data_IF_782036574718
#
_entry.id   IF_782036574718
#
_cell.length_a   1.000
_cell.length_b   1.000
_cell.length_c   1.000
_cell.angle_alpha   90.00
_cell.angle_beta   90.00
_cell.angle_gamma   90.00
#
_symmetry.space_group_name_H-M   'P 1'
#
loop_
_entity.id
_entity.type
_entity.pdbx_description
1 polymer ?
#
# COMPACT_ATOMS: atom_id res chain seq x y z
N UNK A 1 7.02 9.61 7.00
CA UNK A 1 6.70 8.94 5.99
C UNK A 1 5.34 9.53 5.00
N UNK A 2 6.32 8.71 3.66
CA UNK A 2 5.40 9.49 2.48
C UNK A 2 3.54 9.41 2.83
N UNK A 3 2.99 10.23 3.35
CA UNK A 3 1.61 9.99 3.81
C UNK A 3 0.67 9.85 2.21
N UNK A 4 -0.32 8.83 2.62
CA UNK A 4 -1.10 8.32 1.54
C UNK A 4 -1.92 9.05 0.82
N UNK A 5 -2.63 10.19 1.64
CA UNK A 5 -3.07 11.08 0.97
C UNK A 5 -2.64 12.25 0.37
N UNK A 6 -1.09 12.35 0.81
CA UNK A 6 -0.17 13.52 -0.16
C UNK A 6 0.16 12.54 -1.28
N UNK A 7 0.19 11.72 -1.45
CA UNK A 7 0.69 10.97 -3.03
C UNK A 7 -0.82 10.88 -3.62
N UNK A 8 -2.29 10.89 -3.02
CA UNK A 8 -3.68 11.04 -3.74
C UNK A 8 -3.28 12.73 -4.39
N UNK A 9 -3.34 13.28 -3.60
CA UNK A 9 -3.70 14.49 -3.93
C UNK A 9 -2.41 14.99 -4.85
N UNK A 10 -1.02 14.55 -5.48
CA UNK A 10 -0.23 14.63 -5.99
C UNK A 10 -0.77 14.17 -7.36
N UNK A 11 -1.41 12.96 -7.54
CA UNK A 11 -1.71 12.18 -8.70
C UNK A 11 -2.71 13.16 -9.26
N UNK A 12 -3.78 13.64 -8.40
CA UNK A 12 -5.13 13.94 -8.48
C UNK A 12 -4.81 15.49 -9.39
N UNK A 13 -3.82 15.97 -8.58
CA UNK A 13 -3.09 17.74 -9.45
C UNK A 13 -2.32 17.41 -10.76
N UNK A 14 -1.26 16.16 -11.02
CA UNK A 14 -0.89 15.85 -11.83
C UNK A 14 -1.63 15.85 -12.97
N UNK A 15 -2.88 14.84 -13.05
CA UNK A 15 -3.98 14.41 -14.08
C UNK A 15 -4.20 15.85 -14.32
N UNK A 16 -5.16 16.92 -13.59
CA UNK A 16 -5.66 17.95 -13.80
C UNK A 16 -4.33 18.92 -14.60
N UNK A 17 -3.04 18.69 -14.43
CA UNK A 17 -1.98 19.44 -14.87
C UNK A 17 -1.59 19.19 -16.56
N UNK A 18 -2.55 17.89 -16.15
CA UNK A 18 -2.45 17.04 -17.84
C UNK A 18 -3.75 17.13 -18.89
N UNK A 19 -4.62 18.06 -18.27
CA UNK A 19 -6.27 18.42 -18.91
C UNK A 19 -6.49 17.37 -18.68
N UNK A 20 -6.51 16.40 -18.15
CA UNK A 20 -7.58 15.25 -17.42
C UNK A 20 -8.09 15.77 -16.68
N UNK A 21 -9.90 15.35 -17.09
CA UNK A 21 -11.10 15.45 -16.24
C UNK A 21 -11.22 14.25 -15.45
N UNK A 22 -10.41 13.72 -13.97
CA UNK A 22 -11.11 12.98 -13.37
C UNK A 22 -12.21 12.69 -12.65
N UNK A 23 -12.93 11.41 -13.34
CA UNK A 23 -14.22 10.51 -13.06
C UNK A 23 -14.03 10.17 -11.95
N UNK A 24 -15.04 9.52 -11.09
CA UNK A 24 -15.59 9.35 -10.14
C UNK A 24 -14.52 7.62 -10.21
N UNK A 25 -14.88 6.97 -11.06
CA UNK A 25 -13.47 5.53 -11.68
C UNK A 25 -12.20 6.29 -11.41
N UNK A 26 -11.76 6.54 -12.32
CA UNK A 26 -10.48 7.14 -11.56
C UNK A 26 -10.26 7.74 -10.69
N UNK A 27 -10.52 8.30 -10.06
CA UNK A 27 -10.30 8.69 -8.57
C UNK A 27 -10.18 7.46 -7.50
N UNK A 28 -11.11 6.54 -7.68
CA UNK A 28 -11.15 5.52 -7.16
C UNK A 28 -10.03 4.02 -7.26
N UNK A 29 -9.69 4.46 -9.02
CA UNK A 29 -8.47 3.74 -8.93
C UNK A 29 -6.98 4.18 -8.69
N UNK A 30 -7.18 5.49 -8.58
CA UNK A 30 -5.85 6.45 -7.81
C UNK A 30 -5.76 5.96 -6.32
N UNK A 31 -6.82 5.74 -5.50
CA UNK A 31 -7.12 5.63 -4.17
C UNK A 31 -6.70 4.29 -4.10
N UNK A 32 -7.22 2.89 -4.90
CA UNK A 32 -6.90 1.85 -4.83
C UNK A 32 -5.53 1.22 -4.91
N UNK A 33 -5.20 1.94 -6.09
CA UNK A 33 -3.94 1.71 -6.71
C UNK A 33 -2.71 2.06 -5.82
N UNK A 34 -2.97 3.38 -5.06
CA UNK A 34 -2.18 4.17 -4.10
C UNK A 34 -1.99 3.24 -2.59
N UNK A 35 -2.93 2.52 -2.29
CA UNK A 35 -3.21 1.59 -1.21
C UNK A 35 -2.58 0.33 -1.49
N UNK A 36 -2.86 -0.21 -2.44
CA UNK A 36 -2.00 -1.47 -3.11
C UNK A 36 -0.67 -1.18 -3.21
N UNK A 37 -0.25 -0.14 -3.60
CA UNK A 37 1.31 -0.54 -3.26
C UNK A 37 2.13 -0.30 -2.30
N UNK A 38 1.02 0.99 -1.62
CA UNK A 38 2.24 1.28 0.05
C UNK A 38 1.71 -0.46 1.02
N UNK A 39 0.41 -1.13 0.46
CA UNK A 39 0.48 -2.12 0.90
C UNK A 39 1.74 -3.07 0.91
N UNK A 40 2.30 -3.51 -0.01
CA UNK A 40 2.99 -4.01 -0.81
C UNK A 40 4.60 -3.69 -0.65
N UNK A 41 4.82 -2.20 0.00
CA UNK A 41 5.82 -1.84 0.10
C UNK A 41 5.80 -2.24 1.74
N UNK A 42 4.81 -1.84 2.53
CA UNK A 42 4.78 -2.65 4.01
C UNK A 42 5.30 -4.38 4.33
N UNK A 43 4.32 -4.93 3.34
CA UNK A 43 4.61 -6.66 3.29
C UNK A 43 6.14 -6.40 3.18
N UNK A 44 6.64 -6.24 1.91
CA UNK A 44 7.95 -6.32 1.99
C UNK A 44 8.92 -5.83 2.78
N UNK A 45 8.93 -4.55 3.27
CA UNK A 45 9.49 -4.08 4.67
C UNK A 45 9.63 -5.48 5.89
N UNK A 46 7.97 -6.07 6.26
CA UNK A 46 7.97 -6.73 6.91
C UNK A 46 8.31 -8.08 6.91
N UNK A 47 8.59 -8.56 5.64
CA UNK A 47 9.53 -9.69 5.17
C UNK A 47 10.50 -9.75 5.40
N UNK A 48 11.70 -8.28 5.18
CA UNK A 48 12.94 -8.27 5.09
C UNK A 48 13.20 -8.21 6.50
N UNK A 49 12.40 -7.75 7.19
CA UNK A 49 12.80 -7.76 8.92
C UNK A 49 12.27 -8.92 9.94
N UNK A 50 11.30 -9.60 9.16
CA UNK A 50 11.04 -10.80 9.39
C UNK A 50 11.97 -11.59 10.42
N UNK A 51 12.05 -12.36 11.61
CA UNK A 51 12.94 -13.08 11.98
C UNK A 51 12.53 -14.75 11.10
N UNK A 52 13.67 -15.08 11.31
CA UNK A 52 13.81 -16.40 10.98
C UNK A 52 12.92 -17.74 11.63
N UNK A 53 12.02 -17.72 10.82
CA UNK A 53 10.92 -18.84 10.91
C UNK A 53 11.42 -20.16 11.82
N UNK A 54 11.01 -20.44 12.94
CA UNK A 54 11.79 -21.58 13.52
C UNK A 54 10.24 -22.33 14.02
N UNK A 55 10.05 -23.30 13.12
CA UNK A 55 8.56 -24.28 14.37
C UNK A 55 9.30 -25.06 15.37
N UNK A 56 8.16 -24.84 16.32
CA UNK A 56 9.24 -25.54 17.65
C UNK A 56 7.81 -26.40 17.91
N UNK A 57 7.41 -27.35 17.96
CA UNK A 57 7.09 -28.37 18.42
C UNK A 57 6.20 -28.31 19.55
N UNK A 58 4.78 -27.99 19.35
CA UNK A 58 3.43 -27.82 20.22
C UNK A 58 3.28 -28.34 21.44
N UNK A 59 3.76 -28.22 23.12
CA UNK A 59 3.91 -29.14 23.74
C UNK A 59 3.02 -30.69 23.94
N UNK A 60 2.66 -31.01 24.55
CA UNK A 60 1.55 -32.20 24.48
C UNK A 60 0.58 -31.80 25.85
N UNK A 61 -0.81 -31.80 25.19
CA UNK A 61 -1.57 -31.69 26.26
C UNK A 61 -1.35 -33.33 27.30
N UNK A 62 -1.39 -32.94 28.50
CA UNK A 62 -1.73 -33.28 29.53
C UNK A 62 -3.20 -33.69 29.80
#
# INVERSE_FOLDING_TARGET
MLQREAIQAVMMELAHQQGQSLNGLDRLAIRTGVAQTMQGKERHRRRMTAPTYQWTKPAPKR
#
